data_IF_040868733489
#
_entry.id   IF_040868733489
#
_cell.length_a   1.000
_cell.length_b   1.000
_cell.length_c   1.000
_cell.angle_alpha   90.00
_cell.angle_beta   90.00
_cell.angle_gamma   90.00
#
_symmetry.space_group_name_H-M   'P 1'
#
loop_
_entity.id
_entity.type
_entity.pdbx_description
1 polymer ?
#
# COMPACT_ATOMS: atom_id res chain seq x y z
N UNK A 1 24.65 6.94 1.15
CA UNK A 1 24.43 6.48 -0.20
C UNK A 1 24.42 4.92 -0.28
N UNK A 2 25.84 5.00 -0.89
CA UNK A 2 26.40 3.44 -0.80
C UNK A 2 26.12 2.46 -0.07
N UNK A 3 26.44 2.44 1.77
CA UNK A 3 25.67 1.20 2.46
C UNK A 3 23.89 1.15 2.26
N UNK A 4 23.39 2.25 1.72
CA UNK A 4 22.08 1.89 2.04
C UNK A 4 21.51 1.59 0.89
N UNK A 5 22.10 1.64 -0.46
CA UNK A 5 22.02 1.12 -1.45
C UNK A 5 22.26 -0.67 -1.84
N UNK A 6 23.48 -1.12 -1.04
CA UNK A 6 23.58 -2.44 -1.07
C UNK A 6 22.48 -3.14 0.09
N UNK A 7 22.33 -2.63 1.12
CA UNK A 7 21.31 -2.66 1.91
C UNK A 7 19.90 -3.28 1.32
N UNK A 8 19.33 -2.25 0.59
CA UNK A 8 18.16 -2.52 -0.22
C UNK A 8 17.91 -3.54 -0.98
N UNK A 9 19.58 -3.83 -1.50
CA UNK A 9 19.65 -4.48 -2.54
C UNK A 9 19.89 -6.03 -1.86
N UNK A 10 20.19 -5.94 -0.69
CA UNK A 10 20.05 -7.21 -0.08
C UNK A 10 19.06 -7.71 0.43
N UNK A 11 17.79 -6.74 0.52
CA UNK A 11 16.57 -7.23 1.24
C UNK A 11 15.12 -7.39 -0.65
N UNK A 12 16.26 -7.82 -1.47
CA UNK A 12 15.67 -7.94 -2.86
C UNK A 12 15.25 -6.50 -3.67
N UNK A 13 15.25 -5.46 -3.12
CA UNK A 13 15.16 -4.17 -3.72
C UNK A 13 16.16 -3.84 -4.84
N UNK A 14 15.68 -4.17 -6.02
CA UNK A 14 17.22 -4.08 -6.94
C UNK A 14 16.93 -3.15 -8.26
N UNK A 15 17.86 -2.61 -9.38
CA UNK A 15 17.85 -2.14 -10.25
C UNK A 15 16.37 -1.15 -10.21
N UNK A 16 15.51 -1.28 -11.38
CA UNK A 16 14.40 -0.33 -11.63
C UNK A 16 13.70 0.01 -10.27
N UNK A 17 13.77 -0.72 -9.03
CA UNK A 17 13.28 -0.61 -7.77
C UNK A 17 14.16 0.47 -7.12
N UNK A 18 14.93 0.29 -6.98
CA UNK A 18 16.14 1.36 -6.76
C UNK A 18 15.74 2.59 -6.96
N UNK A 19 15.83 2.50 -8.33
CA UNK A 19 15.44 3.86 -8.92
C UNK A 19 14.09 4.59 -9.27
N UNK A 20 13.23 3.57 -8.95
CA UNK A 20 11.93 4.21 -8.47
C UNK A 20 12.15 4.84 -7.42
N UNK A 21 12.62 4.45 -6.20
CA UNK A 21 12.71 5.13 -4.62
C UNK A 21 13.72 5.96 -4.56
N UNK A 22 14.90 6.19 -5.35
CA UNK A 22 15.54 7.02 -5.31
C UNK A 22 15.15 8.22 -6.10
N UNK A 23 14.38 7.89 -7.18
CA UNK A 23 13.62 9.01 -8.25
C UNK A 23 12.69 10.03 -7.01
N UNK A 24 11.78 8.84 -6.30
CA UNK A 24 10.42 9.44 -5.44
C UNK A 24 10.53 9.51 -3.77
N UNK A 25 11.62 9.11 -3.32
CA UNK A 25 11.92 9.41 -2.29
C UNK A 25 13.41 9.08 -2.03
N UNK A 26 15.06 10.37 -2.11
CA UNK A 26 15.57 10.10 -1.79
C UNK A 26 15.91 10.46 -1.12
N UNK A 27 14.80 11.47 -0.02
CA UNK A 27 15.81 11.01 1.09
C UNK A 27 16.37 9.48 2.58
N UNK A 28 15.35 8.58 1.91
CA UNK A 28 15.80 6.82 2.25
C UNK A 28 16.93 6.65 2.17
N UNK A 29 17.94 7.73 1.30
CA UNK A 29 19.09 7.11 0.78
C UNK A 29 20.61 8.08 1.24
N UNK A 30 20.08 8.83 2.02
CA UNK A 30 20.20 9.60 3.07
C UNK A 30 20.28 9.65 4.62
N UNK A 31 19.26 8.83 5.31
CA UNK A 31 18.98 8.20 6.51
C UNK A 31 20.11 7.97 7.36
N UNK A 32 19.78 7.40 8.69
CA UNK A 32 21.08 7.09 8.87
C UNK A 32 20.49 4.95 8.91
N UNK A 33 21.32 4.40 8.56
CA UNK A 33 21.17 3.10 8.24
C UNK A 33 20.21 2.32 9.33
N UNK A 34 20.65 2.72 10.67
CA UNK A 34 19.43 2.04 11.49
C UNK A 34 17.79 2.80 10.76
N UNK A 35 17.72 3.81 10.58
CA UNK A 35 16.26 3.86 10.51
C UNK A 35 15.75 3.28 9.01
N UNK A 36 16.65 3.06 8.29
CA UNK A 36 16.26 2.42 6.34
C UNK A 36 16.28 1.30 7.30
N UNK A 37 16.71 0.38 7.96
CA UNK A 37 16.47 -0.97 8.57
C UNK A 37 15.43 -1.05 9.23
N UNK A 38 15.09 -0.27 10.30
CA UNK A 38 13.60 0.16 10.78
C UNK A 38 12.26 0.30 10.22
N UNK A 39 12.70 0.81 9.34
CA UNK A 39 11.49 1.11 7.88
C UNK A 39 11.21 -0.24 7.28
N UNK A 40 12.21 -1.35 6.83
CA UNK A 40 12.19 -2.43 6.10
C UNK A 40 11.88 -3.57 7.22
N UNK A 41 12.04 -3.30 8.11
CA UNK A 41 11.44 -4.08 9.47
C UNK A 41 10.15 -3.90 9.50
N UNK A 42 9.85 -2.89 9.77
CA UNK A 42 8.61 -2.41 10.17
C UNK A 42 7.21 -3.08 8.68
N UNK A 43 8.20 -2.86 7.41
CA UNK A 43 7.66 -3.32 6.07
C UNK A 43 7.37 -5.25 5.90
N UNK A 44 8.18 -5.71 6.89
CA UNK A 44 8.23 -7.16 6.36
C UNK A 44 7.54 -7.96 7.89
N UNK A 45 6.96 -6.79 8.99
CA UNK A 45 6.45 -7.38 10.06
C UNK A 45 4.33 -7.14 9.69
N UNK A 46 4.37 -6.30 8.72
CA UNK A 46 2.89 -6.29 8.08
C UNK A 46 2.53 -7.24 7.03
N UNK A 47 3.71 -8.15 6.86
CA UNK A 47 3.11 -9.74 5.83
C UNK A 47 3.54 -9.23 4.57
N UNK A 48 4.68 -8.60 4.58
CA UNK A 48 5.67 -8.43 2.52
C UNK A 48 6.37 -9.60 3.15
N UNK A 49 7.28 -10.43 1.75
CA UNK A 49 7.93 -11.03 1.73
C UNK A 49 8.79 -9.91 0.99
N UNK A 50 10.09 -10.53 1.40
CA UNK A 50 11.47 -9.87 0.33
C UNK A 50 11.54 -10.07 -0.95
N UNK A 51 10.41 -11.20 -1.37
CA UNK A 51 10.46 -11.71 -3.40
C UNK A 51 9.28 -11.06 -3.78
N UNK A 52 8.19 -10.24 -2.83
CA UNK A 52 7.21 -9.80 -3.16
C UNK A 52 7.77 -8.20 -3.97
N UNK A 53 7.25 -8.75 -5.55
CA UNK A 53 6.89 -7.25 -6.18
C UNK A 53 6.82 -6.05 -5.24
N UNK A 54 5.46 -6.00 -4.50
CA UNK A 54 5.01 -4.90 -3.61
C UNK A 54 6.05 -4.69 -2.77
N UNK A 55 7.02 -5.25 -2.11
CA UNK A 55 7.83 -4.77 -1.33
C UNK A 55 8.45 -3.26 -1.24
N UNK A 56 8.68 -2.94 -2.51
CA UNK A 56 8.95 -1.69 -2.82
C UNK A 56 8.10 -0.89 -2.91
N UNK A 57 7.15 -1.02 -3.11
CA UNK A 57 6.19 -0.04 -3.26
C UNK A 57 5.01 0.11 -1.91
N UNK A 58 5.43 -0.92 -0.89
CA UNK A 58 5.32 -1.08 0.90
C UNK A 58 6.34 0.23 0.91
N UNK A 59 7.55 -0.09 1.30
CA UNK A 59 8.67 0.78 1.49
C UNK A 59 8.37 1.83 0.96
N UNK A 60 8.15 2.68 -0.50
CA UNK A 60 7.81 3.61 -1.04
C UNK A 60 6.33 4.07 0.55
N UNK A 61 5.37 3.58 0.23
CA UNK A 61 4.15 3.94 0.82
C UNK A 61 4.31 4.60 2.13
N UNK A 62 5.52 3.68 2.92
CA UNK A 62 5.17 3.84 4.40
C UNK A 62 6.21 4.68 4.90
N UNK A 63 7.28 5.01 3.85
CA UNK A 63 8.79 5.92 3.97
C UNK A 63 8.38 7.17 4.57
N UNK A 64 7.43 7.63 4.40
CA UNK A 64 6.79 9.29 4.94
C UNK A 64 5.75 8.86 5.87
N UNK A 65 5.28 8.35 6.44
CA UNK A 65 4.47 8.28 7.41
C UNK A 65 5.04 7.45 8.61
N UNK A 66 4.85 8.44 9.78
CA UNK A 66 4.72 8.25 11.01
C UNK A 66 3.98 7.19 11.42
N UNK A 67 3.96 6.28 13.08
CA UNK A 67 3.23 4.84 13.19
C UNK A 67 2.15 6.00 13.41
N UNK A 68 1.86 7.14 14.32
CA UNK A 68 0.50 7.76 14.33
C UNK A 68 -0.47 7.76 12.71
N UNK A 69 0.32 8.73 11.75
CA UNK A 69 -0.57 8.62 10.53
C UNK A 69 -0.87 7.42 10.01
N UNK A 70 -0.25 6.65 9.81
CA UNK A 70 -0.25 5.44 9.52
C UNK A 70 -2.00 4.55 10.68
N UNK A 71 -1.70 4.48 11.43
CA UNK A 71 -2.73 4.10 12.29
C UNK A 71 -3.96 4.96 11.99
N UNK A 72 -3.76 6.25 11.97
CA UNK A 72 -5.17 7.45 11.51
C UNK A 72 -5.59 6.78 10.04
N UNK A 73 -4.37 6.24 9.01
CA UNK A 73 -5.30 6.12 8.04
C UNK A 73 -6.04 4.69 7.84
N UNK A 74 -5.94 3.53 8.94
CA UNK A 74 -6.94 2.61 8.90
C UNK A 74 -7.98 2.75 9.63
N UNK A 75 -7.91 3.77 10.72
CA UNK A 75 -9.01 4.42 11.51
C UNK A 75 -10.00 4.86 10.08
N UNK A 76 -9.74 5.16 9.50
CA UNK A 76 -10.35 5.70 8.11
C UNK A 76 -11.03 4.52 7.64
N UNK A 77 -10.31 3.62 7.44
CA UNK A 77 -10.94 1.96 7.02
C UNK A 77 -11.84 1.21 7.84
N UNK A 78 -11.43 1.28 9.46
CA UNK A 78 -12.01 1.02 9.85
C UNK A 78 -13.24 1.65 10.35
N UNK A 79 -13.87 2.74 10.02
CA UNK A 79 -15.20 3.84 10.15
C UNK A 79 -16.29 3.56 9.07
N UNK A 80 -15.12 2.92 8.42
CA UNK A 80 -16.32 2.45 6.89
C UNK A 80 -16.66 0.78 7.16
N UNK A 81 -16.42 0.28 8.14
CA UNK A 81 -16.84 -0.84 8.84
C UNK A 81 -16.01 -2.34 8.21
N UNK A 82 -14.44 -1.98 7.88
CA UNK A 82 -13.64 -2.68 7.60
C UNK A 82 -13.08 -3.48 8.91
N UNK A 83 -12.97 -4.95 9.35
CA UNK A 83 -11.82 -5.17 9.89
C UNK A 83 -10.00 -4.81 9.59
N UNK A 84 -9.70 -4.73 10.53
CA UNK A 84 -8.08 -4.49 10.66
C UNK A 84 -7.36 -5.73 9.90
N UNK A 85 -8.18 -6.99 9.63
CA UNK A 85 -7.12 -8.05 8.98
C UNK A 85 -7.52 -7.33 7.38
N UNK A 86 -8.84 -7.03 6.95
CA UNK A 86 -9.18 -6.57 5.83
C UNK A 86 -8.46 -5.39 4.98
N UNK A 87 -8.54 -4.53 6.50
CA UNK A 87 -7.29 -3.66 5.83
C UNK A 87 -5.69 -3.77 5.90
N UNK A 88 -5.27 -4.88 6.49
CA UNK A 88 -4.23 -5.17 6.50
C UNK A 88 -3.47 -5.67 4.95
N UNK A 89 -4.86 -6.46 4.24
CA UNK A 89 -4.98 -7.40 2.93
C UNK A 89 -5.41 -6.44 1.95
N UNK A 90 -5.87 -5.29 2.36
CA UNK A 90 -6.01 -4.81 1.22
C UNK A 90 -5.14 -3.18 0.98
N UNK A 91 -3.88 -3.26 2.17
CA UNK A 91 -2.40 -2.82 1.84
C UNK A 91 -1.60 -3.79 1.34
N UNK A 92 -1.62 -4.41 1.88
CA UNK A 92 -0.45 -5.58 1.04
C UNK A 92 -0.77 -5.62 -0.43
N UNK A 93 -2.26 -5.73 -0.79
CA UNK A 93 -2.93 -5.67 -2.42
C UNK A 93 -1.97 -4.47 -3.23
N UNK A 94 -2.19 -3.64 -2.67
CA UNK A 94 -2.34 -2.17 -3.28
C UNK A 94 -1.56 -0.93 -2.03
N UNK A 95 -0.31 -0.86 -1.54
CA UNK A 95 0.18 -0.25 -0.69
C UNK A 95 -0.02 1.40 -1.31
N UNK A 96 0.12 1.49 -2.19
CA UNK A 96 -0.15 3.28 -2.49
C UNK A 96 -1.40 3.55 -2.11
N UNK A 97 -2.39 3.14 -1.70
CA UNK A 97 -3.53 3.25 -1.01
C UNK A 97 -3.42 4.08 0.43
N UNK A 98 -2.06 4.14 0.88
CA UNK A 98 -2.10 4.94 1.91
C UNK A 98 -1.13 5.92 1.44
N UNK A 99 -0.82 6.57 0.39
CA UNK A 99 -0.02 7.55 -0.08
C UNK A 99 -1.14 8.89 -0.17
N UNK A 100 -2.25 8.65 -0.59
CA UNK A 100 -3.34 9.99 -0.41
C UNK A 100 -2.98 10.48 0.85
N UNK A 101 -3.89 11.67 1.30
CA UNK A 101 -4.42 12.51 2.44
C UNK A 101 -5.77 11.30 3.01
N UNK A 102 -5.93 11.70 4.63
CA UNK A 102 -7.50 10.62 4.87
C UNK A 102 -8.50 11.07 4.04
N UNK A 103 -8.57 12.61 3.84
CA UNK A 103 -10.18 13.14 3.05
C UNK A 103 -10.00 11.92 1.65
N UNK A 104 -8.83 12.21 0.65
CA UNK A 104 -8.91 11.32 -0.45
C UNK A 104 -9.16 10.18 -0.29
N UNK A 105 -8.45 9.50 0.84
CA UNK A 105 -8.87 8.09 0.91
C UNK A 105 -10.32 7.42 1.53
N UNK A 106 -11.14 8.49 2.75
CA UNK A 106 -12.82 8.65 2.73
C UNK A 106 -12.91 8.77 1.37
N UNK A 107 -12.71 9.74 0.73
CA UNK A 107 -13.68 9.88 -0.62
C UNK A 107 -13.59 8.62 -1.57
N UNK A 108 -12.25 7.99 -1.63
CA UNK A 108 -12.31 6.99 -2.40
C UNK A 108 -13.22 5.50 -2.02
N UNK A 109 -13.18 5.35 -0.99
CA UNK A 109 -14.06 4.62 0.02
C UNK A 109 -15.18 4.83 -0.17
N UNK A 110 -15.55 5.95 -0.05
CA UNK A 110 -17.16 6.37 -0.18
C UNK A 110 -17.74 5.99 -1.43
N UNK A 111 -16.96 6.40 -2.61
CA UNK A 111 -17.34 6.02 -3.75
C UNK A 111 -16.88 4.30 -4.13
N UNK A 112 -16.50 4.02 -3.58
CA UNK A 112 -16.21 2.58 -4.15
C UNK A 112 -17.63 1.96 -3.59
N UNK A 113 -18.31 2.27 -2.24
CA UNK A 113 -19.22 1.47 -2.01
C UNK A 113 -20.37 2.20 -1.98
N UNK A 114 -20.67 3.52 -2.80
CA UNK A 114 -21.60 4.00 -3.44
C UNK A 114 -21.81 3.70 -5.00
N UNK A 115 -20.55 3.70 -5.66
CA UNK A 115 -20.90 2.83 -6.70
C UNK A 115 -21.22 1.62 -6.70
N UNK A 116 -20.87 0.60 -5.88
CA UNK A 116 -21.11 -0.67 -5.93
C UNK A 116 -22.44 -1.21 -5.34
N UNK A 117 -23.20 -0.21 -5.03
CA UNK A 117 -24.96 0.42 -4.75
C UNK A 117 -25.58 0.64 -6.11
N UNK A 118 -24.91 1.20 -7.05
CA UNK A 118 -24.97 1.54 -8.57
C UNK A 118 -25.04 0.59 -9.78
N UNK A 119 -24.31 -0.56 -9.07
CA UNK A 119 -24.02 -1.10 -10.66
C UNK A 119 -24.87 -2.59 -10.43
N UNK A 120 -25.79 -2.67 -10.62
CA UNK A 120 -26.54 -3.83 -11.56
C UNK A 120 -26.75 -3.93 -13.15
N UNK A 121 -25.97 -2.66 -13.23
CA UNK A 121 -26.14 -2.18 -14.91
C UNK A 121 -24.49 -1.12 -15.42
N UNK A 122 -23.83 -1.20 -15.13
CA UNK A 122 -22.77 -0.17 -16.07
C UNK A 122 -20.76 -0.83 -15.62
N UNK A 123 -20.71 -1.29 -16.34
CA UNK A 123 -19.43 -1.39 -16.35
C UNK A 123 -18.63 -0.86 -16.74
N UNK A 124 -18.30 0.08 -15.68
CA UNK A 124 -17.17 1.60 -15.93
C UNK A 124 -16.38 1.25 -14.43
N UNK A 125 -16.68 0.16 -13.64
CA UNK A 125 -15.41 0.16 -12.23
C UNK A 125 -14.05 -0.48 -12.39
N UNK A 126 -14.12 -0.77 -13.72
CA UNK A 126 -12.23 -1.34 -13.57
C UNK A 126 -10.98 -0.92 -13.52
N UNK A 127 -11.23 0.24 -13.72
CA UNK A 127 -9.56 1.51 -13.80
C UNK A 127 -9.10 2.00 -12.14
N UNK A 128 -10.46 2.13 -11.40
CA UNK A 128 -10.12 2.51 -10.15
C UNK A 128 -9.66 1.05 -9.25
N UNK A 129 -10.46 -0.11 -9.33
CA UNK A 129 -10.49 -1.29 -8.98
C UNK A 129 -9.06 -1.84 -8.98
N UNK A 130 -8.31 -1.62 -10.35
CA UNK A 130 -6.86 -1.60 -10.43
C UNK A 130 -6.27 -1.28 -9.40
N UNK A 131 -6.24 0.25 -8.64
CA UNK A 131 -5.60 0.67 -8.32
C UNK A 131 -5.22 1.00 -6.95
N UNK A 132 -7.00 -0.45 -5.96
CA UNK A 132 -6.74 -0.57 -4.99
C UNK A 132 -6.56 -1.61 -4.85
N UNK A 133 -6.35 -3.05 -5.73
CA UNK A 133 -6.75 -4.08 -5.85
C UNK A 133 -7.91 -4.76 -5.34
N UNK A 134 -8.90 -4.29 -5.39
CA UNK A 134 -10.12 -4.72 -4.86
C UNK A 134 -11.33 -4.57 -6.72
N UNK A 135 -11.83 -6.00 -6.99
CA UNK A 135 -12.83 -6.00 -7.57
C UNK A 135 -14.14 -6.55 -7.68
N UNK A 136 -14.54 -6.05 -7.63
CA UNK A 136 -16.43 -6.25 -7.48
C UNK A 136 -16.48 -7.75 -7.99
N UNK A 137 -17.41 -8.79 -7.15
CA UNK A 137 -17.70 -9.95 -7.80
C UNK A 137 -18.77 -9.99 -6.87
N UNK A 138 -20.23 -10.12 -7.72
CA UNK A 138 -21.66 -10.40 -7.23
C UNK A 138 -21.92 -10.59 -5.67
N UNK A 139 -22.57 -9.76 -5.28
CA UNK A 139 -23.17 -10.08 -4.01
C UNK A 139 -22.19 -10.53 -2.61
N UNK A 140 -21.16 -10.84 -2.70
CA UNK A 140 -19.85 -11.05 -1.49
C UNK A 140 -18.90 -10.30 -1.82
N UNK A 141 -18.07 -9.75 -1.07
CA UNK A 141 -16.42 -9.10 -1.10
C UNK A 141 -15.57 -10.54 -0.59
N UNK A 142 -15.39 -11.17 -1.11
CA UNK A 142 -14.49 -12.15 -1.22
C UNK A 142 -12.98 -12.25 -1.99
N UNK A 143 -12.30 -11.83 -0.62
CA UNK A 143 -10.71 -11.70 -1.02
C UNK A 143 -10.42 -12.66 -1.78
N UNK A 144 -9.86 -12.98 -3.21
CA UNK A 144 -9.23 -14.13 -3.83
C UNK A 144 -7.80 -13.41 -4.36
N UNK A 145 -6.94 -14.37 -5.04
CA UNK A 145 -5.30 -14.04 -5.49
C UNK A 145 -5.70 -13.85 -7.16
N UNK A 146 -5.27 -13.66 -7.53
CA UNK A 146 -4.02 -13.75 -8.96
C UNK A 146 -3.82 -12.90 -9.78
N UNK A 147 -2.15 -13.23 -10.48
CA UNK A 147 -1.22 -12.66 -11.52
C UNK A 147 -1.08 -10.87 -11.29
#
# INVERSE_FOLDING_TARGET
MKRSIAFLESCGIVGSQLLMLLRSKPALFFQQEQALRDLISRVLDMGFSVDSRMLVHAVHAVSGLSGETFSRKFEVFRSFGFSMDECMDMFRRAPGILRISEDKLKLKIDFFLNDAKLDSHKQLGCTVLNHMGMRQVKGDLVGCVIC
#
